data_IF_588686265716
#
_entry.id   IF_588686265716
#
_cell.length_a   1.000
_cell.length_b   1.000
_cell.length_c   1.000
_cell.angle_alpha   90.00
_cell.angle_beta   90.00
_cell.angle_gamma   90.00
#
_symmetry.space_group_name_H-M   'P 1'
#
loop_
_entity.id
_entity.type
_entity.pdbx_description
1 polymer ?
#
# COMPACT_ATOMS: atom_id res chain seq x y z
N UNK A 1 -35.58 -14.43 24.15
CA UNK A 1 -34.04 -14.70 23.87
C UNK A 1 -33.34 -13.23 24.24
N UNK A 2 -32.99 -13.18 26.11
CA UNK A 2 -31.79 -11.76 25.90
C UNK A 2 -30.69 -11.76 25.33
N UNK A 3 -30.42 -10.46 25.22
CA UNK A 3 -28.88 -10.07 24.58
C UNK A 3 -27.38 -10.92 25.20
N UNK A 4 -28.29 -10.44 26.55
CA UNK A 4 -26.44 -11.45 27.34
C UNK A 4 -26.60 -12.86 27.06
N UNK A 5 -27.65 -13.69 26.68
CA UNK A 5 -27.99 -15.12 26.62
C UNK A 5 -27.22 -15.28 25.55
N UNK A 6 -27.72 -14.39 24.23
CA UNK A 6 -27.20 -14.88 22.91
C UNK A 6 -25.36 -14.74 23.04
N UNK A 7 -24.88 -13.62 23.50
CA UNK A 7 -23.50 -13.34 23.32
C UNK A 7 -23.11 -14.59 24.75
N UNK A 8 -23.22 -14.93 25.59
CA UNK A 8 -22.78 -16.42 26.56
C UNK A 8 -22.52 -17.28 25.23
N UNK A 9 -24.11 -17.26 24.53
CA UNK A 9 -24.09 -18.58 23.29
C UNK A 9 -22.77 -18.31 22.57
N UNK A 10 -22.60 -17.60 21.60
CA UNK A 10 -22.05 -17.12 21.30
C UNK A 10 -20.12 -16.85 21.65
N UNK A 11 -20.12 -16.37 22.26
CA UNK A 11 -18.32 -16.65 23.59
C UNK A 11 -17.99 -18.45 24.13
N UNK A 12 -19.35 -19.02 23.57
CA UNK A 12 -18.92 -20.41 24.23
C UNK A 12 -18.86 -21.36 23.62
N UNK A 13 -19.11 -20.58 21.93
CA UNK A 13 -18.80 -20.98 20.62
C UNK A 13 -17.50 -20.99 19.82
N UNK A 14 -16.59 -19.90 20.07
CA UNK A 14 -15.78 -18.91 19.69
C UNK A 14 -14.55 -20.06 19.90
N UNK A 15 -14.21 -20.69 18.69
CA UNK A 15 -12.31 -20.67 18.83
C UNK A 15 -11.29 -19.53 18.97
N UNK A 16 -10.94 -19.34 20.31
CA UNK A 16 -10.23 -18.32 20.64
C UNK A 16 -8.37 -18.12 19.86
N UNK A 17 -8.40 -19.64 19.28
CA UNK A 17 -6.84 -19.86 18.84
C UNK A 17 -7.15 -19.20 17.18
N UNK A 18 -8.04 -18.87 17.13
CA UNK A 18 -8.30 -18.53 15.32
C UNK A 18 -8.27 -16.67 15.54
N UNK A 19 -8.81 -16.22 16.72
CA UNK A 19 -9.22 -15.18 17.08
C UNK A 19 -7.83 -14.62 17.43
N UNK A 20 -6.87 -15.26 18.19
CA UNK A 20 -5.39 -14.67 18.10
C UNK A 20 -4.57 -15.09 17.42
N UNK A 21 -4.51 -15.89 15.95
CA UNK A 21 -4.33 -15.91 15.46
C UNK A 21 -3.54 -14.47 14.58
N UNK A 22 -2.31 -14.57 14.37
CA UNK A 22 -1.95 -13.05 13.66
C UNK A 22 -1.96 -12.86 12.14
N UNK A 23 -3.10 -12.23 11.19
CA UNK A 23 -3.11 -11.75 10.21
C UNK A 23 -2.08 -12.66 9.07
N UNK A 24 -1.79 -13.46 7.91
CA UNK A 24 -1.12 -13.66 7.18
C UNK A 24 0.34 -14.10 8.22
N UNK A 25 -0.43 -14.61 8.88
CA UNK A 25 0.82 -15.40 10.02
C UNK A 25 1.92 -14.04 10.36
N UNK A 26 1.45 -13.15 9.98
CA UNK A 26 2.26 -12.28 11.21
C UNK A 26 3.00 -11.49 9.82
N UNK A 27 2.70 -11.45 8.57
CA UNK A 27 3.91 -11.04 7.43
C UNK A 27 3.03 -9.50 7.27
N UNK A 28 3.54 -8.62 7.78
CA UNK A 28 3.86 -7.28 7.85
C UNK A 28 3.39 -6.67 6.85
N UNK A 29 4.81 -6.90 5.68
CA UNK A 29 4.70 -6.63 4.37
C UNK A 29 3.11 -6.59 3.43
N UNK A 30 2.90 -7.89 3.40
CA UNK A 30 1.45 -8.42 3.32
C UNK A 30 0.36 -8.18 3.78
N UNK A 31 -0.21 -7.60 4.70
CA UNK A 31 -0.62 -6.60 5.58
C UNK A 31 -0.77 -5.19 4.81
N UNK A 32 0.34 -4.78 5.12
CA UNK A 32 1.01 -3.31 4.23
C UNK A 32 0.01 -2.99 3.21
N UNK A 33 0.56 -4.05 2.29
CA UNK A 33 -0.37 -3.96 0.91
C UNK A 33 -1.53 -3.60 1.06
N UNK A 34 -2.22 -4.96 1.27
CA UNK A 34 -3.81 -4.89 1.43
C UNK A 34 -4.46 -3.60 2.36
N UNK A 35 -3.83 -3.28 3.14
CA UNK A 35 -4.31 -2.10 3.52
C UNK A 35 -4.19 -1.04 2.84
N UNK A 36 -3.85 -1.22 1.80
CA UNK A 36 -3.88 0.02 0.55
C UNK A 36 -5.09 -0.15 -0.45
N UNK A 37 -6.21 0.15 -0.43
CA UNK A 37 -7.23 0.16 -0.89
C UNK A 37 -7.57 1.68 -1.77
N UNK A 38 -7.60 1.15 -2.88
CA UNK A 38 -8.02 2.72 -4.13
C UNK A 38 -6.93 4.06 -3.74
N UNK A 39 -6.26 3.78 -3.21
CA UNK A 39 -4.57 4.80 -3.40
C UNK A 39 -5.10 5.17 -1.80
N UNK A 40 -5.67 4.89 -0.94
CA UNK A 40 -5.77 5.28 0.40
C UNK A 40 -4.94 4.13 0.84
N UNK A 41 -4.07 4.65 2.19
CA UNK A 41 -3.82 3.70 3.16
C UNK A 41 -4.56 4.08 4.50
N UNK A 42 -5.58 3.13 4.43
CA UNK A 42 -6.38 2.52 6.04
C UNK A 42 -5.33 2.41 7.11
N UNK A 43 -5.56 2.92 8.24
CA UNK A 43 -4.67 3.15 9.59
C UNK A 43 -5.36 1.72 9.99
N UNK A 44 -4.20 0.75 10.15
CA UNK A 44 -4.62 -0.31 11.17
C UNK A 44 -4.34 -0.23 12.78
N UNK A 45 -4.93 -1.02 13.14
CA UNK A 45 -5.12 -0.99 14.64
C UNK A 45 -5.22 -2.69 15.35
N UNK A 46 -4.18 -2.97 16.21
CA UNK A 46 -4.56 -4.15 16.66
C UNK A 46 -5.74 -4.66 17.11
N UNK A 47 -7.02 -3.86 17.66
CA UNK A 47 -7.84 -4.23 17.79
C UNK A 47 -8.56 -4.57 16.84
N UNK A 48 -8.79 -3.94 15.61
CA UNK A 48 -9.19 -3.90 14.28
C UNK A 48 -8.57 -5.02 13.51
N UNK A 49 -7.18 -5.64 13.56
CA UNK A 49 -7.03 -7.09 13.02
C UNK A 49 -7.86 -7.91 13.73
N UNK A 50 -7.29 -8.28 15.36
CA UNK A 50 -8.49 -8.77 15.66
C UNK A 50 -9.39 -9.09 15.46
N UNK A 51 -10.41 -7.77 15.55
CA UNK A 51 -11.76 -8.12 14.92
C UNK A 51 -12.10 -8.87 13.68
N UNK A 52 -10.94 -8.61 12.80
CA UNK A 52 -11.37 -8.94 11.20
C UNK A 52 -11.15 -10.72 11.80
N UNK A 53 -10.77 -11.38 12.74
CA UNK A 53 -10.11 -13.03 12.79
C UNK A 53 -11.76 -13.03 13.21
N UNK A 54 -12.32 -12.59 14.51
CA UNK A 54 -13.38 -12.80 15.08
C UNK A 54 -14.60 -12.55 14.33
N UNK A 55 -14.86 -11.55 12.81
CA UNK A 55 -15.98 -11.30 12.34
C UNK A 55 -15.63 -12.93 11.11
N UNK A 56 -14.44 -13.12 11.21
CA UNK A 56 -14.33 -14.69 10.07
C UNK A 56 -14.64 -15.94 10.62
N UNK A 57 -14.35 -15.67 12.31
CA UNK A 57 -15.00 -17.08 13.28
C UNK A 57 -16.62 -17.16 13.12
N UNK A 58 -17.02 -15.63 13.39
CA UNK A 58 -18.39 -15.64 13.86
C UNK A 58 -18.94 -15.94 12.21
N UNK A 59 -18.59 -15.78 10.98
CA UNK A 59 -19.13 -15.70 9.47
C UNK A 59 -18.99 -17.32 9.86
N UNK A 60 -17.88 -18.44 10.28
CA UNK A 60 -17.99 -19.56 10.16
C UNK A 60 -18.82 -20.45 11.20
N UNK A 61 -19.48 -19.98 12.43
CA UNK A 61 -20.85 -20.13 13.39
C UNK A 61 -21.74 -19.43 12.49
N UNK A 62 -22.09 -18.84 11.24
CA UNK A 62 -23.04 -18.27 10.65
C UNK A 62 -23.41 -17.45 11.54
N UNK A 63 -23.18 -16.28 12.21
CA UNK A 63 -23.79 -15.37 13.09
C UNK A 63 -23.10 -14.47 12.52
N UNK A 64 -23.94 -13.36 11.86
CA UNK A 64 -24.06 -12.33 11.28
C UNK A 64 -24.43 -10.99 11.77
N UNK A 65 -25.25 -11.20 13.40
CA UNK A 65 -25.17 -9.83 13.95
C UNK A 65 -23.88 -8.45 14.45
N UNK A 66 -23.91 -7.63 13.48
CA UNK A 66 -22.31 -6.79 14.04
C UNK A 66 -22.90 -6.56 15.53
N UNK A 67 -23.83 -5.98 15.51
CA UNK A 67 -24.05 -5.85 17.43
C UNK A 67 -23.19 -6.93 18.28
N UNK A 68 -23.50 -8.06 18.33
CA UNK A 68 -22.99 -9.27 18.83
C UNK A 68 -21.83 -8.81 18.76
N UNK A 69 -21.26 -9.34 17.68
CA UNK A 69 -19.98 -9.49 17.07
C UNK A 69 -19.09 -8.32 17.89
N UNK A 70 -19.48 -6.86 17.90
CA UNK A 70 -19.04 -5.64 18.37
C UNK A 70 -19.20 -6.16 20.41
N UNK A 71 -19.91 -6.16 20.92
CA UNK A 71 -19.99 -6.98 22.06
C UNK A 71 -19.04 -8.04 22.56
N UNK A 72 -18.83 -9.08 21.61
CA UNK A 72 -17.75 -10.49 21.90
C UNK A 72 -16.77 -9.72 22.12
N UNK A 73 -16.27 -8.44 20.93
CA UNK A 73 -15.03 -8.09 20.52
C UNK A 73 -14.55 -7.49 21.79
N UNK A 74 -15.49 -6.39 22.50
CA UNK A 74 -15.22 -5.81 23.66
C UNK A 74 -14.72 -6.53 24.44
N UNK A 75 -15.27 -7.96 24.90
CA UNK A 75 -15.31 -8.45 25.89
C UNK A 75 -13.90 -9.12 25.70
N UNK A 76 -13.80 -9.98 24.62
CA UNK A 76 -12.58 -10.51 23.90
C UNK A 76 -11.18 -10.00 24.51
N UNK A 77 -11.13 -8.71 23.99
CA UNK A 77 -9.93 -7.70 23.77
C UNK A 77 -9.87 -6.96 25.23
N UNK A 78 -10.93 -7.21 26.20
CA UNK A 78 -10.79 -6.40 27.10
C UNK A 78 -10.56 -7.85 28.59
N UNK A 79 -11.28 -8.53 28.58
CA UNK A 79 -10.94 -9.42 29.33
C UNK A 79 -10.46 -11.22 29.01
N UNK A 80 -10.99 -11.26 27.86
CA UNK A 80 -10.44 -12.65 27.88
C UNK A 80 -8.83 -12.67 26.80
N UNK A 81 -8.31 -11.64 26.24
CA UNK A 81 -7.28 -11.50 25.69
C UNK A 81 -5.75 -11.13 26.96
N UNK A 82 -4.93 -11.93 26.96
CA UNK A 82 -3.95 -11.41 27.41
C UNK A 82 -3.01 -9.68 26.85
N UNK A 83 -2.28 -9.27 28.18
CA UNK A 83 -1.40 -7.87 27.30
C UNK A 83 -0.28 -8.40 26.41
N UNK A 84 0.03 -9.67 26.34
CA UNK A 84 1.24 -10.27 25.66
C UNK A 84 0.09 -10.33 23.88
N UNK A 85 -0.73 -10.88 23.91
CA UNK A 85 -1.46 -11.12 22.40
C UNK A 85 -2.02 -9.54 21.87
N UNK A 86 -2.45 -8.99 23.10
CA UNK A 86 -2.71 -7.59 22.50
C UNK A 86 -1.79 -7.04 21.86
N UNK A 87 -0.75 -6.94 22.64
CA UNK A 87 0.61 -6.28 22.10
C UNK A 87 1.33 -6.71 20.76
N UNK A 88 1.09 -8.45 20.40
CA UNK A 88 1.08 -8.92 18.95
C UNK A 88 0.34 -8.12 17.97
N UNK A 89 -0.62 -8.27 17.98
CA UNK A 89 -1.69 -7.38 17.12
C UNK A 89 -1.09 -5.87 17.05
N UNK A 90 -0.97 -5.06 17.96
CA UNK A 90 -0.59 -3.64 18.03
C UNK A 90 0.66 -3.47 17.79
N UNK A 91 1.66 -4.62 17.61
CA UNK A 91 3.02 -4.14 16.80
C UNK A 91 3.26 -4.67 15.42
N UNK A 92 2.11 -5.65 15.26
CA UNK A 92 1.70 -5.68 13.86
C UNK A 92 1.35 -4.99 13.19
N UNK A 93 -0.05 -3.83 13.56
CA UNK A 93 -0.22 -3.12 13.08
C UNK A 93 0.42 -1.62 13.01
N UNK A 94 0.96 -1.36 13.85
CA UNK A 94 2.00 -0.32 13.64
C UNK A 94 3.15 -0.62 12.74
N UNK A 95 3.92 -1.59 12.63
CA UNK A 95 4.90 -2.18 11.96
C UNK A 95 4.26 -1.83 10.65
N UNK A 96 3.14 -2.44 10.07
CA UNK A 96 2.26 -2.35 8.79
C UNK A 96 1.95 -0.64 8.58
N UNK A 97 1.82 -0.23 9.36
CA UNK A 97 1.35 1.36 9.25
C UNK A 97 2.48 2.02 8.84
N UNK A 98 3.51 1.57 9.65
CA UNK A 98 5.19 2.35 9.25
C UNK A 98 5.76 2.12 7.65
N UNK A 99 5.46 0.84 7.64
CA UNK A 99 6.10 0.82 6.54
C UNK A 99 4.58 1.39 5.16
N UNK A 100 3.39 1.40 5.49
CA UNK A 100 2.83 2.08 4.42
C UNK A 100 2.90 3.70 4.51
N UNK A 101 3.31 4.51 6.11
CA UNK A 101 3.65 6.02 5.74
C UNK A 101 5.18 6.04 5.08
N UNK A 102 6.09 4.99 5.17
CA UNK A 102 7.21 5.43 4.24
C UNK A 102 7.24 5.45 3.00
N UNK A 103 6.25 4.63 2.34
CA UNK A 103 5.99 4.42 1.00
C UNK A 103 4.86 5.56 0.36
N UNK A 104 3.57 6.20 1.22
CA UNK A 104 3.60 7.38 0.90
C UNK A 104 4.53 8.18 0.73
N UNK A 105 5.69 8.62 1.40
CA UNK A 105 6.49 9.44 1.72
C UNK A 105 7.40 9.69 0.64
N UNK A 106 8.04 8.21 -0.09
CA UNK A 106 8.56 8.01 -0.94
C UNK A 106 8.00 8.69 -2.15
N UNK A 107 6.73 8.03 -2.10
CA UNK A 107 5.73 8.89 -3.69
C UNK A 107 6.07 9.81 -4.01
N UNK A 108 5.99 10.59 -2.96
CA UNK A 108 5.91 12.36 -2.25
C UNK A 108 7.36 13.10 -2.87
N UNK A 109 8.89 12.28 -2.64
CA UNK A 109 9.79 12.87 -3.13
C UNK A 109 9.56 12.74 -4.06
N UNK A 110 9.38 11.74 -5.46
CA UNK A 110 9.37 11.96 -6.74
C UNK A 110 9.34 12.96 -7.57
N UNK A 111 8.55 14.44 -6.42
CA UNK A 111 8.27 15.66 -6.64
C UNK A 111 9.57 16.39 -5.87
N UNK A 112 10.75 16.24 -6.14
CA UNK A 112 11.87 16.74 -5.44
C UNK A 112 12.03 18.03 -6.64
N UNK A 113 11.62 19.08 -6.41
CA UNK A 113 12.42 20.00 -7.44
C UNK A 113 13.88 19.53 -8.51
N UNK A 114 15.19 19.43 -8.01
CA UNK A 114 16.04 18.78 -8.17
C UNK A 114 15.82 17.78 -9.51
N UNK A 115 15.18 16.66 -9.24
CA UNK A 115 14.72 15.79 -10.04
C UNK A 115 14.20 16.42 -11.38
N UNK A 116 12.96 17.09 -11.05
CA UNK A 116 12.28 18.04 -12.29
C UNK A 116 13.16 18.51 -12.54
N UNK A 117 14.12 19.41 -12.22
CA UNK A 117 15.09 20.74 -12.47
C UNK A 117 16.06 19.69 -13.53
N UNK A 118 16.56 18.55 -13.33
CA UNK A 118 17.41 17.35 -14.04
C UNK A 118 16.43 17.16 -15.11
N UNK A 119 15.15 16.81 -15.06
CA UNK A 119 14.52 16.41 -16.68
C UNK A 119 14.10 17.60 -16.94
N UNK A 120 14.22 18.92 -16.81
CA UNK A 120 14.10 20.34 -17.40
C UNK A 120 15.37 20.68 -18.64
N UNK A 121 16.56 19.93 -18.10
CA UNK A 121 17.98 19.99 -18.77
C UNK A 121 18.20 19.51 -19.63
N UNK A 122 17.53 18.26 -19.65
CA UNK A 122 17.60 17.33 -21.06
C UNK A 122 17.39 18.13 -22.42
N UNK A 123 16.64 19.13 -22.43
CA UNK A 123 16.72 19.33 -23.87
C UNK A 123 17.76 20.10 -23.78
N UNK A 124 18.58 20.53 -22.92
CA UNK A 124 19.58 21.81 -23.47
C UNK A 124 20.61 20.86 -24.00
N UNK A 125 21.14 21.11 -24.94
CA UNK A 125 22.69 20.68 -25.64
C UNK A 125 23.85 20.47 -24.79
N UNK A 126 24.50 19.19 -24.88
CA UNK A 126 25.22 19.20 -23.75
C UNK A 126 26.59 19.71 -24.34
N UNK A 127 27.12 20.05 -23.80
CA UNK A 127 28.65 20.41 -24.43
C UNK A 127 29.96 18.65 -24.72
N UNK A 128 29.82 18.57 -26.09
CA UNK A 128 30.21 17.14 -26.35
C UNK A 128 31.69 17.42 -26.83
N UNK A 129 32.87 16.80 -26.55
CA UNK A 129 33.87 17.36 -27.30
C UNK A 129 34.17 16.17 -28.96
N UNK A 130 33.56 15.93 -28.92
CA UNK A 130 33.30 14.72 -30.86
C UNK A 130 31.98 14.51 -30.58
N UNK A 131 31.86 14.18 -31.86
CA UNK A 131 30.75 13.98 -33.64
C UNK A 131 29.97 12.37 -32.42
N UNK A 132 30.46 11.36 -31.97
CA UNK A 132 30.03 10.46 -31.19
C UNK A 132 29.44 11.46 -29.72
N UNK A 133 30.14 11.58 -29.03
CA UNK A 133 29.83 12.26 -27.79
C UNK A 133 28.15 13.09 -28.24
N UNK A 134 28.67 14.21 -28.87
CA UNK A 134 27.25 14.90 -29.83
C UNK A 134 25.95 14.22 -30.12
N UNK A 135 26.38 13.40 -31.35
CA UNK A 135 25.00 12.21 -31.82
C UNK A 135 24.46 11.51 -30.45
N UNK A 136 25.17 10.98 -29.55
CA UNK A 136 24.58 10.30 -28.48
C UNK A 136 24.20 11.17 -27.32
N UNK A 137 24.34 12.45 -27.12
CA UNK A 137 23.71 13.04 -25.81
C UNK A 137 22.70 14.63 -26.28
N UNK A 138 22.68 14.61 -27.83
CA UNK A 138 21.95 15.62 -28.21
C UNK A 138 21.71 15.17 -29.94
N UNK A 139 21.66 13.79 -30.03
CA UNK A 139 20.98 13.66 -31.45
C UNK A 139 19.45 13.53 -31.32
N UNK A 140 18.78 13.51 -30.39
CA UNK A 140 17.31 13.37 -30.02
C UNK A 140 16.48 14.82 -29.83
N UNK A 141 15.78 15.26 -31.03
CA UNK A 141 14.94 16.40 -31.47
C UNK A 141 13.63 15.94 -30.26
N UNK A 142 12.98 16.06 -29.34
CA UNK A 142 11.91 15.89 -28.83
C UNK A 142 10.99 17.68 -29.24
N UNK A 143 10.05 17.35 -30.26
CA UNK A 143 8.83 17.98 -30.77
C UNK A 143 8.20 18.12 -29.97
N UNK A 144 8.04 19.80 -29.06
CA UNK A 144 6.77 20.20 -28.38
C UNK A 144 5.48 19.73 -29.06
N UNK A 145 5.10 18.38 -28.95
CA UNK A 145 3.81 18.45 -29.39
C UNK A 145 2.69 18.54 -27.87
N UNK A 146 2.09 19.77 -27.54
CA UNK A 146 1.48 19.99 -25.86
C UNK A 146 0.88 18.72 -25.44
N UNK A 147 1.11 17.57 -25.75
CA UNK A 147 0.08 16.51 -25.02
C UNK A 147 1.02 15.45 -25.13
N UNK A 148 1.10 14.81 -23.62
CA UNK A 148 1.92 13.86 -22.85
C UNK A 148 2.07 13.01 -23.75
N UNK A 149 0.78 12.26 -24.63
CA UNK A 149 0.99 10.71 -25.49
C UNK A 149 1.72 10.66 -26.87
N UNK A 150 2.36 12.32 -26.78
CA UNK A 150 3.17 12.00 -27.96
C UNK A 150 4.74 11.62 -27.42
N UNK A 151 5.08 11.25 -26.45
CA UNK A 151 6.28 10.86 -25.60
C UNK A 151 5.90 9.49 -25.88
N UNK A 152 5.00 8.39 -26.70
CA UNK A 152 5.06 7.20 -26.31
C UNK A 152 5.44 6.73 -27.86
N UNK A 153 5.63 7.18 -28.75
CA UNK A 153 6.12 7.15 -29.95
C UNK A 153 7.36 7.84 -31.01
N UNK A 154 7.67 6.90 -31.46
CA UNK A 154 9.11 8.12 -32.45
C UNK A 154 8.24 8.14 -33.40
N UNK A 155 7.98 9.92 -33.37
CA UNK A 155 6.87 9.85 -34.68
C UNK A 155 8.01 10.25 -35.75
N UNK A 156 7.92 9.32 -37.05
CA UNK A 156 9.24 9.75 -37.57
C UNK A 156 9.22 11.13 -38.03
N UNK A 157 10.33 11.53 -37.43
CA UNK A 157 10.58 13.20 -38.74
C UNK A 157 11.69 12.85 -39.65
N UNK A 158 11.46 13.02 -40.64
CA UNK A 158 12.34 12.65 -42.28
C UNK A 158 12.80 13.90 -42.00
N UNK A 159 13.93 14.61 -42.50
CA UNK A 159 14.60 15.40 -43.25
C UNK A 159 16.21 14.83 -42.88
N UNK A 160 16.71 14.43 -44.42
CA UNK A 160 17.72 14.60 -45.38
C UNK A 160 18.86 13.74 -44.66
N UNK A 161 19.17 12.68 -45.13
CA UNK A 161 20.27 11.60 -45.03
C UNK A 161 21.45 12.53 -45.63
N UNK A 162 22.43 12.95 -44.59
CA UNK A 162 24.04 13.37 -45.22
C UNK A 162 24.93 11.68 -45.07
N UNK A 163 24.86 11.18 -46.39
CA UNK A 163 25.81 10.07 -46.58
C UNK A 163 27.33 10.63 -45.76
N UNK A 164 27.94 9.34 -44.73
CA UNK A 164 28.68 8.80 -44.41
C UNK A 164 30.11 8.61 -45.46
N UNK A 165 31.12 9.06 -45.47
CA UNK A 165 32.71 8.58 -46.07
C UNK A 165 32.87 7.41 -45.28
#
# INVERSE_FOLDING_TARGET
MSIRTKLNGFLGRVQYININQLPYNGNVQILAIQSRSNGRVQRLTGYGLMKQNLVREAHRLQIFNRYLINLAMDHIWNIHSTSSQRSQFINLASDANDLNRNHVSRGHCINTPNTLELISRLPVPQISNDIFEQNLFNGAVFCDGNNFESLLSPSECFLESSSFP
#
